data_IF_624841816343
#
_entry.id   IF_624841816343
#
_cell.length_a   1.000
_cell.length_b   1.000
_cell.length_c   1.000
_cell.angle_alpha   90.00
_cell.angle_beta   90.00
_cell.angle_gamma   90.00
#
_symmetry.space_group_name_H-M   'P 1'
#
loop_
_entity.id
_entity.type
_entity.pdbx_description
1 polymer ?
#
# COMPACT_ATOMS: atom_id res chain seq x y z
N UNK A 1 -25.80 21.40 -12.15
CA UNK A 1 -26.29 20.18 -10.64
C UNK A 1 -25.19 19.43 -10.57
N UNK A 2 -24.38 19.90 -10.47
CA UNK A 2 -22.96 18.04 -10.43
C UNK A 2 -23.80 17.11 -9.40
N UNK A 3 -24.33 16.10 -10.03
CA UNK A 3 -24.36 15.03 -9.19
C UNK A 3 -23.08 14.54 -8.41
N UNK A 4 -23.36 14.28 -7.09
CA UNK A 4 -22.30 14.31 -6.22
C UNK A 4 -21.83 12.78 -6.63
N UNK A 5 -20.24 12.78 -6.39
CA UNK A 5 -19.91 10.86 -6.70
C UNK A 5 -20.79 10.78 -5.22
N UNK A 6 -21.31 9.72 -6.13
CA UNK A 6 -21.38 7.88 -5.03
C UNK A 6 -20.24 7.23 -3.92
N UNK A 7 -19.07 7.86 -4.68
CA UNK A 7 -17.19 7.57 -3.42
C UNK A 7 -17.14 9.07 -2.97
N UNK A 8 -17.67 9.64 -2.72
CA UNK A 8 -17.04 11.38 -2.58
C UNK A 8 -15.40 11.27 -1.75
N UNK A 9 -15.58 10.23 -0.62
CA UNK A 9 -14.18 10.62 0.30
C UNK A 9 -13.13 9.58 -0.74
N UNK A 10 -13.37 8.15 -1.54
CA UNK A 10 -12.68 7.51 -2.09
C UNK A 10 -11.65 8.27 -3.37
N UNK A 11 -12.68 9.02 -4.46
CA UNK A 11 -12.48 10.47 -5.39
C UNK A 11 -11.66 10.87 -4.63
N UNK A 12 -11.90 11.55 -3.84
CA UNK A 12 -10.90 12.64 -3.09
C UNK A 12 -9.35 12.26 -3.11
N UNK A 13 -9.49 10.80 -2.19
CA UNK A 13 -8.20 10.18 -1.84
C UNK A 13 -7.52 9.54 -3.26
N UNK A 14 -8.16 9.39 -4.10
CA UNK A 14 -7.72 8.96 -5.46
C UNK A 14 -6.77 10.22 -6.39
N UNK A 15 -7.75 11.30 -6.16
CA UNK A 15 -7.14 12.39 -6.38
C UNK A 15 -5.90 12.88 -5.95
N UNK A 16 -6.00 12.87 -5.09
CA UNK A 16 -4.80 12.99 -3.79
C UNK A 16 -3.54 12.33 -4.25
N UNK A 17 -4.02 10.89 -4.07
CA UNK A 17 -2.26 9.81 -4.32
C UNK A 17 -2.31 9.96 -5.93
N UNK A 18 -2.87 10.45 -7.15
CA UNK A 18 -2.54 11.01 -8.28
C UNK A 18 -1.40 11.98 -8.21
N UNK A 19 -2.29 13.04 -7.81
CA UNK A 19 -1.43 14.37 -7.71
C UNK A 19 0.07 14.18 -6.87
N UNK A 20 -0.15 13.63 -5.96
CA UNK A 20 1.35 13.03 -5.27
C UNK A 20 2.36 12.35 -6.29
N UNK A 21 1.49 11.29 -6.86
CA UNK A 21 2.53 10.74 -8.21
C UNK A 21 3.24 11.80 -9.17
N UNK A 22 2.04 12.41 -9.91
CA UNK A 22 2.58 13.46 -10.67
C UNK A 22 3.36 14.33 -10.45
N UNK A 23 3.64 15.03 -8.99
CA UNK A 23 4.39 15.82 -8.59
C UNK A 23 5.52 15.29 -7.69
N UNK A 24 5.69 14.30 -7.36
CA UNK A 24 6.88 13.70 -6.50
C UNK A 24 8.00 13.21 -7.59
N UNK A 25 9.03 13.88 -7.75
CA UNK A 25 9.90 13.81 -8.52
C UNK A 25 11.19 12.12 -7.49
N UNK A 26 10.95 11.45 -6.84
CA UNK A 26 11.32 10.57 -6.34
C UNK A 26 11.09 9.38 -7.76
N UNK A 27 12.35 8.43 -7.25
CA UNK A 27 12.22 7.45 -8.71
C UNK A 27 11.23 5.88 -7.99
N UNK A 28 10.04 5.08 -9.06
CA UNK A 28 9.62 4.61 -8.76
C UNK A 28 9.65 3.62 -7.15
N UNK A 29 10.71 2.97 -6.96
CA UNK A 29 10.91 2.32 -6.12
C UNK A 29 11.31 2.77 -4.68
N UNK A 30 11.72 3.83 -4.75
CA UNK A 30 11.87 5.04 -3.47
C UNK A 30 10.67 5.38 -3.22
N UNK A 31 9.41 5.73 -4.33
CA UNK A 31 8.55 6.15 -3.89
C UNK A 31 7.53 5.24 -3.24
N UNK A 32 7.47 4.06 -3.87
CA UNK A 32 6.66 3.18 -2.67
C UNK A 32 7.09 2.53 -1.51
N UNK A 33 8.95 2.65 -1.60
CA UNK A 33 9.04 2.31 -0.43
C UNK A 33 8.68 3.14 0.73
N UNK A 34 8.89 4.80 0.32
CA UNK A 34 8.51 5.35 1.24
C UNK A 34 6.58 5.50 1.52
N UNK A 35 6.21 5.41 0.79
CA UNK A 35 4.97 5.03 1.01
C UNK A 35 4.64 3.69 1.96
N UNK A 36 5.17 2.50 2.17
CA UNK A 36 4.77 1.45 3.02
C UNK A 36 5.39 1.62 4.08
N UNK A 37 6.76 2.58 4.13
CA UNK A 37 7.30 3.09 5.84
C UNK A 37 6.45 3.66 6.13
N UNK A 38 5.77 4.74 5.55
CA UNK A 38 4.93 5.80 5.98
C UNK A 38 2.77 5.40 6.42
N UNK A 39 2.68 4.46 5.81
CA UNK A 39 1.91 3.10 5.95
C UNK A 39 1.67 2.36 7.78
N UNK A 40 3.12 2.01 7.70
CA UNK A 40 3.37 1.16 8.64
C UNK A 40 4.01 2.51 9.65
N UNK A 41 4.13 3.47 9.66
CA UNK A 41 4.94 4.57 10.78
C UNK A 41 3.02 5.08 11.32
N UNK A 42 2.06 4.92 10.75
CA UNK A 42 0.74 5.29 10.60
C UNK A 42 -0.19 4.27 11.08
N UNK A 43 0.50 3.73 11.27
CA UNK A 43 -0.60 2.17 11.89
C UNK A 43 -1.95 2.07 11.49
N UNK A 44 -1.37 1.81 9.77
CA UNK A 44 -2.59 1.56 8.36
C UNK A 44 -3.03 0.38 8.46
N UNK A 45 -4.90 0.78 8.45
CA UNK A 45 -4.99 -0.89 8.18
C UNK A 45 -4.66 -1.64 7.05
N UNK A 46 -4.97 -3.08 6.78
CA UNK A 46 -4.51 -4.14 5.92
C UNK A 46 -4.51 -3.60 4.81
N UNK A 47 -6.16 -2.95 4.65
CA UNK A 47 -6.09 -2.41 3.00
C UNK A 47 -5.70 -1.50 2.35
N UNK A 48 -5.43 -0.59 3.41
CA UNK A 48 -4.61 0.49 3.21
C UNK A 48 -2.91 0.06 2.37
N UNK A 49 -2.45 -1.59 2.35
CA UNK A 49 -1.54 -2.06 1.84
C UNK A 49 -1.96 -2.69 0.82
N UNK A 50 -2.92 -3.08 0.55
CA UNK A 50 -3.60 -3.65 -0.72
C UNK A 50 -3.40 -2.88 -1.69
N UNK A 51 -3.64 -1.31 -1.63
CA UNK A 51 -3.60 -0.65 -3.08
C UNK A 51 -1.97 -0.14 -3.31
N UNK A 52 -1.04 -1.08 -2.56
CA UNK A 52 0.31 -0.63 -2.94
C UNK A 52 0.86 -2.12 -3.14
N UNK A 53 0.43 -3.07 -3.27
CA UNK A 53 0.84 -4.21 -3.48
C UNK A 53 1.67 -3.94 -5.22
N UNK A 54 0.43 -3.76 -6.15
CA UNK A 54 0.65 -4.23 -7.44
C UNK A 54 1.71 -3.07 -7.75
N UNK A 55 1.58 -1.54 -7.52
CA UNK A 55 2.69 -0.74 -7.68
C UNK A 55 4.39 -1.02 -7.28
N UNK A 56 4.09 -1.98 -6.10
CA UNK A 56 5.31 -2.52 -5.63
C UNK A 56 6.27 -3.50 -6.59
N UNK A 57 5.09 -4.16 -6.80
CA UNK A 57 5.58 -5.58 -7.92
C UNK A 57 5.72 -4.85 -9.33
N UNK A 58 5.45 -3.62 -9.90
CA UNK A 58 5.80 -3.41 -10.83
C UNK A 58 7.12 -2.25 -10.73
N UNK A 59 7.73 -1.86 -9.63
CA UNK A 59 8.94 -1.11 -8.99
C UNK A 59 9.62 -2.29 -8.38
N UNK A 60 9.42 -3.60 -8.82
CA UNK A 60 10.36 -4.72 -8.75
C UNK A 60 10.72 -4.70 -7.11
N UNK A 61 9.78 -4.23 -6.07
CA UNK A 61 9.94 -5.11 -4.94
C UNK A 61 9.58 -5.97 -4.67
N UNK A 62 10.92 -6.79 -3.71
CA UNK A 62 10.94 -8.09 -3.45
C UNK A 62 10.01 -8.06 -1.87
N UNK A 63 9.53 -9.24 -1.18
CA UNK A 63 8.92 -9.14 -0.29
C UNK A 63 10.09 -9.51 0.75
N UNK A 64 11.53 -9.00 0.57
CA UNK A 64 12.46 -9.12 1.17
C UNK A 64 12.95 -8.12 1.78
N UNK A 65 13.37 -6.96 0.11
CA UNK A 65 12.91 -5.44 0.46
C UNK A 65 11.67 -5.08 1.34
N UNK A 66 10.99 -4.96 1.41
CA UNK A 66 9.46 -5.04 2.51
C UNK A 66 10.01 -5.04 3.92
N UNK A 67 10.45 -6.69 3.95
CA UNK A 67 11.00 -7.02 5.64
C UNK A 67 12.24 -5.96 5.21
N UNK A 68 13.12 -5.72 4.92
CA UNK A 68 13.90 -4.51 5.21
C UNK A 68 13.71 -2.92 5.25
N UNK A 69 12.68 -2.26 4.66
CA UNK A 69 11.98 -1.55 5.26
C UNK A 69 11.51 -1.57 6.31
N UNK A 70 10.83 -2.63 7.01
CA UNK A 70 10.55 -2.84 8.34
C UNK A 70 11.95 -2.52 9.54
N UNK A 71 12.84 -3.27 9.26
CA UNK A 71 13.89 -3.26 9.96
C UNK A 71 14.85 -2.08 9.61
N UNK A 72 14.74 -1.34 8.66
CA UNK A 72 14.65 0.21 8.74
C UNK A 72 14.09 1.60 10.00
N UNK A 73 12.62 1.09 9.77
CA UNK A 73 12.10 2.22 10.39
C UNK A 73 11.84 1.60 11.97
N UNK A 74 12.23 0.43 12.31
CA UNK A 74 12.42 -0.54 13.67
C UNK A 74 12.54 0.73 14.90
N UNK A 75 13.88 1.45 15.34
CA UNK A 75 13.68 2.12 15.93
C UNK A 75 13.25 3.49 15.89
N UNK A 76 12.91 4.21 14.60
CA UNK A 76 12.10 5.35 14.45
C UNK A 76 10.73 5.22 14.88
N UNK A 77 9.87 4.08 14.86
CA UNK A 77 8.33 3.85 14.87
C UNK A 77 8.11 2.32 16.21
N UNK A 78 9.47 2.08 16.37
CA UNK A 78 9.10 0.73 17.24
C UNK A 78 8.55 -0.18 17.32
N UNK A 79 8.92 -1.24 18.41
CA UNK A 79 8.70 -3.11 18.22
C UNK A 79 7.21 -3.03 17.63
N UNK A 80 5.86 -2.14 18.56
CA UNK A 80 4.28 -2.49 18.30
C UNK A 80 3.92 -2.22 17.16
N UNK A 81 4.63 -1.25 16.63
CA UNK A 81 3.68 -0.65 15.36
C UNK A 81 4.54 -1.33 14.36
N UNK A 82 5.97 -1.73 13.85
CA UNK A 82 6.77 -3.41 12.88
C UNK A 82 5.64 -4.09 13.41
N UNK A 83 5.58 -4.66 14.39
CA UNK A 83 4.78 -6.19 14.64
C UNK A 83 3.21 -5.75 13.48
N UNK A 84 2.52 -4.66 14.20
CA UNK A 84 1.39 -5.00 13.73
C UNK A 84 1.38 -4.38 12.10
N UNK A 85 2.43 -3.63 11.74
CA UNK A 85 2.26 -3.48 10.02
C UNK A 85 3.05 -4.79 9.07
N UNK A 86 3.96 -5.70 9.97
CA UNK A 86 3.92 -6.98 9.64
C UNK A 86 2.86 -7.84 9.34
N UNK A 87 2.28 -7.86 10.16
CA UNK A 87 0.43 -8.57 9.99
C UNK A 87 -0.72 -7.81 9.04
N UNK A 88 -0.28 -6.49 9.11
CA UNK A 88 -1.74 -5.75 8.49
C UNK A 88 -1.06 -6.32 6.78
N UNK A 89 0.49 -6.10 6.36
CA UNK A 89 1.27 -6.63 5.47
C UNK A 89 0.48 -7.94 4.57
N UNK A 90 1.00 -8.80 5.87
CA UNK A 90 0.75 -10.41 5.50
C UNK A 90 -1.06 -10.48 5.32
N UNK A 91 -1.37 -9.56 5.92
CA UNK A 91 -3.17 -10.07 5.42
C UNK A 91 -3.68 -8.87 4.63
N UNK A 92 -3.19 -7.83 3.56
CA UNK A 92 -3.49 -7.41 2.61
C UNK A 92 -2.40 -8.16 1.42
N UNK A 93 -1.86 -8.94 1.45
CA UNK A 93 -1.08 -9.93 0.89
C UNK A 93 -2.87 -11.03 0.71
N UNK A 94 -2.87 -11.80 1.72
CA UNK A 94 -3.46 -12.69 1.82
C UNK A 94 -5.36 -12.42 1.25
N UNK A 95 -5.69 -10.85 1.31
CA UNK A 95 -6.57 -10.37 0.61
C UNK A 95 -6.58 -9.93 -0.93
N UNK A 96 -5.25 -9.27 -1.50
CA UNK A 96 -4.89 -9.82 -2.94
C UNK A 96 -4.81 -10.67 -3.53
N UNK A 97 -4.22 -11.89 -3.04
CA UNK A 97 -4.61 -13.03 -3.56
C UNK A 97 -5.96 -14.00 -3.37
N UNK A 98 -6.90 -13.74 -2.35
CA UNK A 98 -8.45 -14.19 -2.56
C UNK A 98 -8.94 -13.06 -3.57
N UNK A 99 -8.68 -12.00 -4.15
CA UNK A 99 -9.25 -10.87 -5.06
C UNK A 99 -8.88 -11.63 -5.97
N UNK A 100 -7.82 -11.77 -6.83
CA UNK A 100 -7.14 -12.48 -7.84
C UNK A 100 -7.72 -13.73 -8.03
N UNK A 101 -7.97 -14.75 -6.97
CA UNK A 101 -8.24 -15.81 -7.54
C UNK A 101 -10.04 -16.20 -7.50
N UNK A 102 -10.45 -15.27 -6.92
CA UNK A 102 -12.10 -14.68 -7.28
C UNK A 102 -12.20 -14.37 -8.63
N UNK A 103 -11.32 -13.55 -8.75
CA UNK A 103 -11.64 -12.97 -10.38
C UNK A 103 -11.11 -14.44 -11.64
N UNK A 104 -10.23 -15.27 -11.62
CA UNK A 104 -9.88 -16.32 -12.13
C UNK A 104 -11.11 -17.30 -12.33
N UNK A 105 -11.87 -17.26 -11.12
CA UNK A 105 -12.58 -18.24 -11.31
C UNK A 105 -13.94 -17.38 -12.13
N UNK A 106 -14.12 -16.33 -11.94
CA UNK A 106 -15.29 -15.75 -12.44
C UNK A 106 -15.15 -15.56 -14.48
N UNK A 107 -13.91 -15.46 -14.43
CA UNK A 107 -13.59 -15.61 -16.21
C UNK A 107 -13.45 -17.38 -16.83
N UNK A 108 -13.72 -18.09 -15.97
CA UNK A 108 -13.40 -19.26 -16.42
C UNK A 108 -15.06 -20.45 -16.54
#
# INVERSE_FOLDING_TARGET
MSTASETPVLDTLAAMTVDSIERCGMAPDMFIVTRIAALAASDAPPISYVAHIDPALQAGLTAEQVQDILVAIAPIVGTARVMTAAGNIATALGIAIAVADAEMEAQG
#
